data_IF_867367533207
#
_entry.id   IF_867367533207
#
_cell.length_a   1.000
_cell.length_b   1.000
_cell.length_c   1.000
_cell.angle_alpha   90.00
_cell.angle_beta   90.00
_cell.angle_gamma   90.00
#
_symmetry.space_group_name_H-M   'P 1'
#
loop_
_entity.id
_entity.type
_entity.pdbx_description
1 polymer ?
#
# COMPACT_ATOMS: atom_id res chain seq x y z
N UNK A 1 -23.22 -30.65 -14.62
CA UNK A 1 -22.96 -29.50 -14.33
C UNK A 1 -21.12 -29.35 -15.20
N UNK A 2 -21.56 -27.93 -15.70
CA UNK A 2 -20.10 -27.80 -16.52
C UNK A 2 -18.86 -27.01 -15.78
N UNK A 3 -18.24 -27.32 -16.41
CA UNK A 3 -16.92 -27.03 -15.90
C UNK A 3 -17.16 -25.54 -15.33
N UNK A 4 -15.90 -24.52 -15.13
CA UNK A 4 -15.79 -23.21 -14.77
C UNK A 4 -15.22 -22.92 -16.34
N UNK A 5 -15.02 -22.88 -17.30
CA UNK A 5 -14.59 -22.65 -18.42
C UNK A 5 -16.16 -22.43 -19.26
N UNK A 6 -16.50 -23.96 -19.09
CA UNK A 6 -17.96 -23.99 -19.96
C UNK A 6 -18.92 -22.88 -19.46
N UNK A 7 -19.05 -22.85 -18.11
CA UNK A 7 -19.79 -21.63 -17.19
C UNK A 7 -19.59 -20.32 -18.39
N UNK A 8 -18.65 -20.11 -18.36
CA UNK A 8 -17.93 -18.78 -18.74
C UNK A 8 -18.19 -18.14 -19.94
N UNK A 9 -18.04 -19.18 -20.82
CA UNK A 9 -18.53 -19.14 -22.06
C UNK A 9 -20.20 -18.81 -22.47
N UNK A 10 -20.56 -19.88 -21.22
CA UNK A 10 -21.83 -19.89 -21.58
C UNK A 10 -23.22 -18.15 -21.45
N UNK A 11 -22.25 -17.74 -20.07
CA UNK A 11 -22.31 -16.14 -19.17
C UNK A 11 -22.05 -15.07 -20.51
N UNK A 12 -20.82 -15.46 -20.83
CA UNK A 12 -20.26 -14.94 -21.86
C UNK A 12 -21.13 -14.18 -23.49
N UNK A 13 -22.13 -15.57 -23.76
CA UNK A 13 -22.79 -15.79 -24.66
C UNK A 13 -24.41 -15.12 -24.54
N UNK A 14 -24.67 -14.54 -23.10
CA UNK A 14 -25.92 -13.71 -22.90
C UNK A 14 -25.38 -12.57 -22.53
N UNK A 15 -24.31 -12.06 -22.56
CA UNK A 15 -24.20 -10.76 -21.76
C UNK A 15 -24.36 -10.49 -20.32
N UNK A 16 -23.78 -12.02 -20.19
CA UNK A 16 -23.50 -11.66 -18.40
C UNK A 16 -21.88 -11.38 -18.64
N UNK A 17 -21.17 -10.43 -18.06
CA UNK A 17 -19.66 -10.60 -17.42
C UNK A 17 -20.19 -11.23 -16.09
N UNK A 18 -18.70 -12.07 -15.32
CA UNK A 18 -18.94 -12.61 -14.01
C UNK A 18 -18.62 -11.11 -13.78
N UNK A 19 -18.77 -10.54 -13.08
CA UNK A 19 -18.45 -9.42 -12.00
C UNK A 19 -17.36 -10.04 -11.49
N UNK A 20 -16.12 -8.65 -11.84
CA UNK A 20 -14.57 -9.94 -11.11
C UNK A 20 -14.91 -9.82 -9.41
N UNK A 21 -15.18 -11.41 -9.23
CA UNK A 21 -15.61 -11.57 -7.99
C UNK A 21 -14.11 -12.46 -7.25
N UNK A 22 -13.27 -12.36 -8.02
CA UNK A 22 -12.17 -12.75 -7.41
C UNK A 22 -12.01 -11.89 -5.96
N UNK A 23 -11.74 -12.48 -4.98
CA UNK A 23 -11.16 -11.87 -3.64
C UNK A 23 -10.29 -11.02 -4.20
N UNK A 24 -9.83 -9.68 -3.62
CA UNK A 24 -8.65 -8.82 -3.82
C UNK A 24 -8.13 -9.12 -2.38
N UNK A 25 -7.31 -10.13 -2.26
CA UNK A 25 -6.14 -10.46 -0.85
C UNK A 25 -5.22 -11.34 -1.23
N UNK A 26 -4.39 -10.82 -0.77
CA UNK A 26 -2.89 -11.72 -0.93
C UNK A 26 -2.29 -12.04 0.37
N UNK A 27 -1.29 -13.01 0.87
CA UNK A 27 -0.83 -13.16 1.87
C UNK A 27 0.71 -13.31 0.99
N UNK A 28 1.81 -12.54 2.05
CA UNK A 28 3.37 -12.84 1.41
C UNK A 28 4.24 -12.40 2.82
N UNK A 29 5.10 -14.11 2.93
CA UNK A 29 6.38 -14.15 3.26
C UNK A 29 7.36 -13.98 2.85
N UNK A 30 8.41 -13.23 3.79
CA UNK A 30 9.33 -12.82 3.23
C UNK A 30 10.42 -13.13 4.12
N UNK A 31 11.40 -13.95 4.09
CA UNK A 31 12.29 -14.59 5.17
C UNK A 31 13.66 -13.94 4.77
N UNK A 32 14.56 -13.51 5.33
CA UNK A 32 16.37 -12.98 4.97
C UNK A 32 16.70 -13.17 6.28
N UNK A 33 17.78 -13.23 6.25
CA UNK A 33 19.11 -13.47 7.22
C UNK A 33 18.90 -11.94 8.11
N UNK A 34 18.06 -11.03 7.88
CA UNK A 34 18.19 -9.40 8.71
C UNK A 34 16.63 -9.49 9.31
N UNK A 35 15.64 -10.14 8.78
CA UNK A 35 13.76 -9.55 8.89
C UNK A 35 12.93 -11.37 8.23
N UNK A 36 12.26 -11.11 9.18
CA UNK A 36 11.38 -12.46 8.59
C UNK A 36 9.74 -11.63 8.86
N UNK A 37 9.23 -11.45 7.88
CA UNK A 37 7.63 -10.84 7.81
C UNK A 37 6.73 -11.87 7.44
N UNK A 38 5.53 -11.64 7.85
CA UNK A 38 4.53 -12.01 7.36
C UNK A 38 3.44 -10.98 6.88
N UNK A 39 2.60 -11.37 5.89
CA UNK A 39 1.38 -9.60 5.55
C UNK A 39 0.55 -10.87 5.08
N UNK A 40 -1.17 -10.02 5.41
CA UNK A 40 -2.36 -11.05 4.67
C UNK A 40 -2.63 -9.35 4.74
N UNK A 41 -3.61 -9.12 3.18
CA UNK A 41 -4.20 -7.84 3.42
C UNK A 41 -5.38 -8.44 2.65
N UNK A 42 -7.07 -7.90 2.57
CA UNK A 42 -7.56 -7.60 1.64
C UNK A 42 -8.45 -6.61 1.54
N UNK A 43 -8.29 -5.93 0.38
CA UNK A 43 -8.83 -4.54 -0.17
C UNK A 43 -9.82 -4.49 0.01
N UNK A 44 -11.32 -5.44 0.12
CA UNK A 44 -12.37 -5.17 0.23
C UNK A 44 -12.81 -5.75 1.55
N UNK A 45 -11.97 -5.65 2.79
CA UNK A 45 -12.44 -5.52 3.97
C UNK A 45 -11.87 -4.35 4.69
N UNK A 46 -12.18 -3.57 5.35
CA UNK A 46 -11.83 -3.01 6.81
C UNK A 46 -11.27 -3.04 7.76
N UNK A 47 -11.10 -4.94 8.16
CA UNK A 47 -10.59 -5.02 9.22
C UNK A 47 -10.27 -6.63 9.17
N UNK A 48 -9.69 -7.28 10.23
CA UNK A 48 -8.86 -6.94 10.70
C UNK A 48 -7.68 -5.87 10.55
N UNK A 49 -7.39 -4.90 11.71
CA UNK A 49 -5.88 -4.74 11.18
C UNK A 49 -5.31 -4.75 12.54
N UNK A 50 -4.06 -5.49 12.42
CA UNK A 50 -3.07 -6.13 13.39
C UNK A 50 -1.64 -5.85 12.90
N UNK A 51 -1.12 -5.10 13.53
CA UNK A 51 0.30 -5.00 12.77
C UNK A 51 1.32 -4.49 14.08
N UNK A 52 2.17 -5.72 13.79
CA UNK A 52 3.27 -6.14 14.94
C UNK A 52 4.57 -5.90 13.86
N UNK A 53 5.38 -4.67 13.87
CA UNK A 53 6.65 -4.63 13.52
C UNK A 53 7.12 -4.23 14.07
N UNK A 54 7.63 -4.68 15.69
CA UNK A 54 8.53 -3.71 16.82
C UNK A 54 8.75 -2.62 16.76
N UNK A 55 8.28 -1.67 15.81
CA UNK A 55 8.53 -0.08 16.21
C UNK A 55 7.25 0.11 16.26
N UNK A 56 6.71 0.62 17.71
CA UNK A 56 5.70 0.70 17.84
C UNK A 56 5.15 1.71 16.92
N UNK A 57 5.95 3.33 16.75
CA UNK A 57 5.29 4.64 15.80
C UNK A 57 4.89 3.91 14.03
N UNK A 58 6.05 3.47 14.23
CA UNK A 58 5.83 2.63 12.56
C UNK A 58 4.25 1.13 12.26
N UNK A 59 4.11 0.52 13.73
CA UNK A 59 2.97 0.40 13.77
C UNK A 59 2.14 0.80 13.52
N UNK A 60 2.39 2.44 14.18
CA UNK A 60 0.62 3.14 14.03
C UNK A 60 0.53 3.91 12.63
N UNK A 61 1.82 4.16 12.19
CA UNK A 61 1.76 4.75 10.70
C UNK A 61 1.06 3.43 9.80
N UNK A 62 1.46 2.59 9.52
CA UNK A 62 0.75 1.41 9.04
C UNK A 62 -0.69 1.15 9.41
N UNK A 63 -0.84 1.23 10.61
CA UNK A 63 -2.61 1.31 11.01
C UNK A 63 -3.24 2.68 10.13
N UNK A 64 -2.57 3.74 10.02
CA UNK A 64 -3.21 4.95 9.41
C UNK A 64 -3.47 4.34 8.20
N UNK A 65 -2.24 3.93 7.75
CA UNK A 65 -2.88 3.35 5.71
C UNK A 65 -3.92 2.27 5.65
N UNK A 66 -4.20 1.30 6.36
CA UNK A 66 -4.99 0.34 6.03
C UNK A 66 -6.49 1.52 6.57
N UNK A 67 -6.70 2.20 7.57
CA UNK A 67 -7.53 3.28 8.20
C UNK A 67 -8.21 3.56 7.33
N UNK A 68 -7.27 4.84 6.83
CA UNK A 68 -7.80 5.65 5.43
C UNK A 68 -7.62 5.01 4.05
N UNK A 69 -7.02 3.96 3.96
CA UNK A 69 -7.05 3.26 2.57
C UNK A 69 -8.02 2.11 2.33
N UNK A 70 -9.03 2.17 3.54
CA UNK A 70 -10.56 1.01 3.82
C UNK A 70 -10.03 -0.50 3.79
N UNK A 71 -9.06 -0.77 4.23
CA UNK A 71 -8.25 -2.73 3.55
C UNK A 71 -7.97 -3.21 5.03
N UNK A 72 -8.02 -4.25 5.36
CA UNK A 72 -7.41 -4.98 6.26
C UNK A 72 -5.93 -5.31 6.61
N UNK A 73 -5.43 -5.53 7.18
CA UNK A 73 -3.63 -5.64 7.09
C UNK A 73 -3.36 -6.31 8.36
N UNK A 74 -3.34 -7.66 8.37
CA UNK A 74 -1.93 -8.44 9.15
C UNK A 74 -0.41 -8.33 9.09
N UNK A 75 0.13 -7.53 9.76
CA UNK A 75 1.52 -7.36 9.52
C UNK A 75 2.05 -8.01 10.34
N UNK A 76 3.51 -8.87 10.56
CA UNK A 76 4.04 -9.59 11.71
C UNK A 76 5.24 -9.44 11.14
N UNK A 77 6.76 -8.98 12.06
CA UNK A 77 7.86 -8.81 11.40
C UNK A 77 8.71 -9.50 12.94
N UNK A 78 9.52 -10.00 12.61
CA UNK A 78 10.95 -10.38 13.42
C UNK A 78 11.81 -9.50 12.91
N UNK A 79 12.50 -8.77 13.11
CA UNK A 79 13.75 -8.19 12.90
C UNK A 79 14.86 -7.89 13.82
N UNK A 80 15.83 -7.72 13.11
CA UNK A 80 17.43 -7.31 13.40
C UNK A 80 16.93 -6.02 14.76
N UNK A 81 16.76 -5.45 15.46
CA UNK A 81 16.26 -4.20 16.05
C UNK A 81 17.15 -3.78 16.94
N UNK A 82 18.24 -5.26 17.59
CA UNK A 82 19.62 -4.75 17.92
C UNK A 82 20.47 -4.12 17.30
N UNK A 83 20.82 -4.41 15.94
CA UNK A 83 21.12 -3.39 14.92
C UNK A 83 20.81 -1.65 14.34
N UNK A 84 19.57 -2.12 14.12
CA UNK A 84 18.93 -0.68 14.03
C UNK A 84 17.10 -1.10 13.62
N UNK A 85 16.81 0.03 13.02
CA UNK A 85 14.70 -0.11 12.30
C UNK A 85 15.26 -0.49 11.07
N UNK A 86 16.38 -0.15 10.39
CA UNK A 86 16.14 0.18 8.62
C UNK A 86 15.63 -0.80 7.97
N UNK A 87 16.26 -2.39 8.53
CA UNK A 87 15.81 -3.34 7.98
C UNK A 87 14.58 -3.63 8.51
N UNK A 88 13.59 -3.54 8.88
CA UNK A 88 12.59 -3.86 9.86
C UNK A 88 11.60 -2.99 9.13
N UNK A 89 11.98 -1.90 8.79
CA UNK A 89 10.86 -0.69 8.12
C UNK A 89 10.81 -1.02 7.04
N UNK A 90 11.84 -1.22 6.00
CA UNK A 90 12.38 -1.13 4.71
C UNK A 90 11.45 -2.56 4.10
N UNK A 91 11.95 -3.56 4.78
CA UNK A 91 11.29 -5.25 4.49
C UNK A 91 9.55 -5.27 4.57
N UNK A 92 9.56 -4.42 5.21
CA UNK A 92 7.89 -4.29 5.79
C UNK A 92 7.30 -3.59 4.57
N UNK A 93 7.85 -2.66 4.56
CA UNK A 93 7.08 -2.06 3.09
C UNK A 93 7.05 -2.72 2.01
N UNK A 94 8.45 -3.17 1.60
CA UNK A 94 8.25 -3.99 0.36
C UNK A 94 7.24 -5.20 0.38
N UNK A 95 7.39 -5.75 1.72
CA UNK A 95 6.32 -7.19 2.02
C UNK A 95 4.77 -6.85 1.31
N UNK A 96 4.54 -5.60 2.45
CA UNK A 96 3.59 -4.65 1.99
C UNK A 96 2.94 -4.44 0.61
N UNK A 97 4.18 -3.73 0.13
CA UNK A 97 4.16 -3.17 -1.16
C UNK A 97 3.50 -4.59 -2.04
N UNK A 98 4.25 -5.45 -2.03
CA UNK A 98 3.70 -7.07 -2.85
C UNK A 98 2.56 -7.06 -2.36
N UNK A 99 2.38 -7.77 -1.43
CA UNK A 99 0.91 -7.88 -0.72
C UNK A 99 -0.02 -6.89 -1.69
N UNK A 100 0.12 -5.69 -1.69
CA UNK A 100 -0.96 -5.02 -2.16
C UNK A 100 -1.32 -5.12 -4.08
N UNK A 101 0.21 -5.31 -4.45
CA UNK A 101 0.16 -5.70 -5.87
C UNK A 101 -0.82 -6.92 -5.85
N UNK A 102 -0.05 -7.99 -5.53
CA UNK A 102 -0.90 -9.55 -5.78
C UNK A 102 -1.89 -9.42 -5.72
N UNK A 103 -2.50 -8.88 -4.51
CA UNK A 103 -4.03 -8.17 -4.24
C UNK A 103 -4.88 -7.61 -5.16
N UNK A 104 -4.30 -6.43 -6.04
CA UNK A 104 -4.68 -5.74 -7.24
C UNK A 104 -4.99 -6.80 -8.52
N UNK A 105 -4.34 -8.22 -8.72
CA UNK A 105 -4.03 -8.87 -9.61
C UNK A 105 -3.83 -8.45 -11.03
N UNK A 106 -4.58 -8.17 -12.23
CA UNK A 106 -4.70 -7.84 -13.40
C UNK A 106 -4.68 -6.31 -13.58
N UNK A 107 -5.00 -6.08 -12.05
CA UNK A 107 -5.26 -4.48 -11.81
C UNK A 107 -7.15 -4.18 -12.93
N UNK A 108 -7.58 -4.82 -13.50
CA UNK A 108 -8.94 -4.70 -13.78
C UNK A 108 -9.84 -3.66 -13.09
N UNK A 109 -10.64 -2.70 -13.49
CA UNK A 109 -11.80 -2.04 -12.79
C UNK A 109 -11.38 -1.41 -11.33
N UNK A 110 -10.22 -1.04 -11.39
CA UNK A 110 -9.87 -0.32 -10.32
C UNK A 110 -9.79 1.39 -10.78
N UNK A 111 -9.84 2.54 -9.63
CA UNK A 111 -9.46 3.92 -10.01
C UNK A 111 -7.93 4.05 -10.76
N UNK A 112 -7.40 3.67 -10.58
CA UNK A 112 -5.82 3.64 -10.60
C UNK A 112 -4.86 4.61 -10.39
N UNK A 113 -5.62 5.83 -9.81
CA UNK A 113 -5.27 7.26 -9.53
C UNK A 113 -5.67 7.30 -8.51
N UNK A 114 -4.85 7.77 -7.37
CA UNK A 114 -5.08 8.71 -6.00
C UNK A 114 -4.38 9.75 -5.91
N UNK A 115 -4.99 10.94 -5.28
CA UNK A 115 -4.97 11.93 -4.62
C UNK A 115 -5.30 12.31 -3.07
N UNK A 116 -4.47 12.95 -2.29
CA UNK A 116 -4.45 13.52 -1.07
C UNK A 116 -3.63 14.43 -0.49
N UNK A 117 -4.30 15.78 0.46
CA UNK A 117 -3.96 16.82 0.99
C UNK A 117 -4.74 16.78 2.26
N UNK A 118 -4.55 17.99 3.15
CA UNK A 118 -3.57 18.18 4.14
C UNK A 118 -4.36 17.75 5.40
N UNK A 119 -3.10 17.75 6.94
CA UNK A 119 -3.90 17.01 7.98
C UNK A 119 -2.80 18.59 9.19
N UNK A 120 -4.03 19.11 9.75
CA UNK A 120 -3.95 20.70 10.60
C UNK A 120 -2.85 21.57 10.02
N UNK A 121 -1.37 21.60 11.33
CA UNK A 121 -0.62 22.35 10.56
C UNK A 121 0.24 21.84 9.25
N UNK A 122 0.58 20.46 9.14
CA UNK A 122 1.19 19.67 8.04
C UNK A 122 0.11 19.49 6.46
N UNK A 123 1.32 19.92 6.06
CA UNK A 123 0.15 19.11 4.32
C UNK A 123 1.24 18.31 3.65
N UNK A 124 0.75 17.16 3.34
CA UNK A 124 1.66 15.62 2.56
C UNK A 124 0.56 15.87 1.23
N UNK A 125 1.00 16.27 0.33
CA UNK A 125 0.08 15.96 -1.02
C UNK A 125 0.95 14.31 -2.00
N UNK A 126 0.15 13.55 -1.67
CA UNK A 126 0.31 12.36 -2.03
C UNK A 126 -0.29 11.82 -3.91
N UNK A 127 0.51 11.62 -4.53
CA UNK A 127 -0.35 11.20 -5.93
C UNK A 127 0.15 9.70 -6.41
N UNK A 128 -0.88 9.07 -6.13
CA UNK A 128 -0.72 7.58 -6.97
C UNK A 128 -0.68 7.22 -8.06
N UNK A 129 -0.23 6.51 -9.33
CA UNK A 129 -0.44 6.10 -10.41
C UNK A 129 0.35 4.22 -10.33
N UNK A 130 -1.10 3.24 -10.08
CA UNK A 130 -1.02 1.71 -10.57
C UNK A 130 -0.42 0.75 -11.49
N UNK A 131 0.52 1.70 -12.15
CA UNK A 131 0.82 1.58 -13.26
C UNK A 131 1.80 0.79 -14.19
N UNK A 132 2.13 -0.20 -13.05
CA UNK A 132 3.22 -1.36 -13.31
C UNK A 132 4.40 -0.74 -13.07
N UNK A 133 4.87 0.09 -12.89
CA UNK A 133 6.19 0.75 -13.48
C UNK A 133 6.51 1.41 -12.13
N UNK A 134 7.37 1.39 -11.12
CA UNK A 134 8.03 1.57 -10.27
C UNK A 134 8.96 2.86 -10.15
N UNK A 135 8.66 4.03 -9.24
CA UNK A 135 9.17 5.49 -9.27
C UNK A 135 8.44 6.10 -8.10
N UNK A 136 9.35 6.54 -7.17
CA UNK A 136 9.15 7.19 -6.10
C UNK A 136 9.91 8.61 -6.01
N UNK A 137 9.21 9.23 -6.10
CA UNK A 137 9.65 10.70 -5.33
C UNK A 137 9.03 11.41 -4.55
N UNK A 138 9.85 12.18 -3.71
CA UNK A 138 9.80 12.49 -2.19
C UNK A 138 10.42 13.64 -1.95
N UNK A 139 9.42 14.92 -1.30
CA UNK A 139 9.98 16.06 -1.28
C UNK A 139 9.43 16.52 0.09
N UNK A 140 10.48 16.74 1.25
CA UNK A 140 10.19 16.92 2.22
C UNK A 140 11.32 16.84 3.53
N UNK A 141 11.19 17.64 4.20
CA UNK A 141 13.23 18.16 5.33
C UNK A 141 12.08 17.25 7.16
N UNK A 142 12.77 16.57 7.70
CA UNK A 142 12.04 16.70 8.92
C UNK A 142 13.51 16.76 9.41
N UNK A 143 13.46 17.72 11.16
CA UNK A 143 14.38 18.15 11.87
C UNK A 143 14.56 17.18 12.74
N UNK A 144 13.74 16.68 13.36
CA UNK A 144 14.61 15.39 13.84
C UNK A 144 14.88 14.32 13.33
N UNK A 145 15.97 13.46 14.19
CA UNK A 145 16.20 12.49 13.60
C UNK A 145 15.66 11.56 13.68
N UNK A 146 14.45 11.47 14.86
CA UNK A 146 13.90 10.07 15.16
C UNK A 146 12.34 10.88 15.91
N UNK A 147 11.25 9.89 15.47
CA UNK A 147 10.00 9.73 16.80
C UNK A 147 9.67 8.65 17.06
N UNK A 148 9.84 8.76 18.86
CA UNK A 148 10.34 7.79 18.94
C UNK A 148 11.44 6.74 18.83
N UNK A 149 11.25 5.39 18.42
CA UNK A 149 12.32 4.88 17.88
C UNK A 149 12.32 4.55 16.44
N UNK A 150 11.49 5.42 15.82
CA UNK A 150 11.12 5.31 14.44
C UNK A 150 11.87 6.86 13.65
N UNK A 151 13.50 6.54 13.09
CA UNK A 151 14.10 6.92 12.33
C UNK A 151 13.32 7.89 10.99
N UNK A 152 13.76 9.44 10.87
CA UNK A 152 12.63 10.31 10.41
C UNK A 152 12.77 9.87 8.91
N UNK A 153 14.19 9.34 8.32
CA UNK A 153 14.85 9.34 7.29
C UNK A 153 14.67 8.38 7.06
N UNK A 154 13.78 7.18 8.02
CA UNK A 154 12.94 6.20 6.87
C UNK A 154 11.60 6.56 6.36
N UNK A 155 10.75 7.32 6.40
CA UNK A 155 9.60 8.15 5.84
C UNK A 155 9.95 8.22 4.38
N UNK A 156 11.23 8.34 3.94
CA UNK A 156 11.20 8.69 2.53
C UNK A 156 11.39 7.02 2.26
N UNK A 157 12.55 6.01 2.66
CA UNK A 157 12.63 4.80 2.05
C UNK A 157 11.34 3.88 2.28
N UNK A 158 10.34 3.92 2.92
CA UNK A 158 9.35 3.32 3.38
C UNK A 158 8.19 3.82 1.75
N UNK A 159 8.61 4.72 1.39
CA UNK A 159 7.27 5.49 0.07
C UNK A 159 8.49 4.79 -1.00
N UNK A 160 9.54 4.68 -1.21
CA UNK A 160 10.35 4.34 -2.06
C UNK A 160 9.93 2.44 -2.29
N UNK A 161 10.45 1.97 -1.33
CA UNK A 161 10.45 0.75 -0.68
C UNK A 161 8.43 0.24 -1.13
N UNK A 162 7.65 0.72 -0.82
CA UNK A 162 5.96 0.62 -1.21
C UNK A 162 6.18 0.94 -2.96
N UNK A 163 6.40 1.55 -3.50
CA UNK A 163 6.67 2.40 -4.89
C UNK A 163 7.04 1.01 -5.85
N UNK A 164 8.42 0.52 -5.23
CA UNK A 164 8.76 -0.69 -5.78
C UNK A 164 8.54 -2.34 -5.52
N UNK A 165 7.64 -2.49 -4.42
CA UNK A 165 6.83 -3.62 -4.40
C UNK A 165 5.60 -3.41 -5.04
N UNK A 166 4.74 -2.48 -5.43
CA UNK A 166 3.48 -1.81 -5.63
C UNK A 166 3.39 -2.04 -6.74
N UNK A 167 4.86 -2.25 -7.62
CA UNK A 167 4.98 -1.65 -8.97
C UNK A 167 4.25 -0.46 -9.47
N UNK A 168 4.32 0.44 -8.39
CA UNK A 168 3.69 1.97 -8.95
C UNK A 168 4.62 3.30 -8.65
N UNK A 169 3.71 4.32 -9.23
CA UNK A 169 4.19 5.55 -9.23
C UNK A 169 3.67 6.09 -8.03
N UNK A 170 4.51 6.72 -7.05
CA UNK A 170 3.97 7.27 -5.52
C UNK A 170 4.88 8.79 -5.70
N UNK A 171 4.39 9.64 -5.24
CA UNK A 171 4.89 10.50 -5.37
C UNK A 171 4.62 11.68 -4.19
N UNK A 172 5.35 12.01 -2.99
CA UNK A 172 5.06 12.66 -1.77
C UNK A 172 5.83 13.61 -1.73
N UNK A 173 4.80 15.16 -1.20
CA UNK A 173 5.68 16.04 -1.01
C UNK A 173 4.42 16.60 0.13
N UNK A 174 5.91 16.76 1.56
CA UNK A 174 5.41 17.41 2.52
C UNK A 174 5.90 18.55 3.03
N UNK A 175 5.59 19.34 3.81
CA UNK A 175 5.72 20.53 4.60
C UNK A 175 4.47 21.14 6.12
N UNK A 176 5.65 21.18 6.94
CA UNK A 176 4.98 21.30 8.47
C UNK A 176 6.14 21.69 9.59
N UNK A 177 5.44 22.30 10.24
CA UNK A 177 5.90 22.30 11.62
C UNK A 177 6.66 21.50 12.47
N UNK A 178 5.82 20.12 12.88
CA UNK A 178 6.34 19.34 13.87
C UNK A 178 6.26 17.93 12.91
N UNK A 179 7.31 17.15 13.55
CA UNK A 179 7.92 15.60 12.26
C UNK A 179 6.76 14.98 12.42
N UNK A 180 6.55 14.40 13.20
CA UNK A 180 5.27 13.68 13.86
C UNK A 180 3.81 13.68 13.00
N UNK A 181 3.56 15.56 13.07
CA UNK A 181 2.28 15.29 12.22
C UNK A 181 2.90 15.38 10.98
N UNK A 182 3.89 15.61 10.31
CA UNK A 182 4.27 15.66 8.85
C UNK A 182 4.72 14.03 8.58
N UNK A 183 4.99 12.97 9.48
CA UNK A 183 5.09 11.94 9.22
C UNK A 183 3.71 10.87 8.73
N UNK A 184 2.99 11.17 9.58
CA UNK A 184 1.46 10.79 9.60
C UNK A 184 0.74 11.09 8.90
N UNK A 185 1.03 12.51 8.09
CA UNK A 185 0.61 13.01 7.45
C UNK A 185 0.27 12.56 5.54
N UNK A 186 1.50 12.26 5.93
CA UNK A 186 2.15 11.34 4.24
C UNK A 186 1.49 9.83 4.21
N UNK A 187 1.34 9.05 5.67
CA UNK A 187 1.00 7.97 5.80
C UNK A 187 -0.50 7.76 5.34
N UNK A 188 -1.39 8.68 6.30
CA UNK A 188 -2.67 9.47 5.81
C UNK A 188 -3.18 9.42 5.16
N UNK A 189 -2.10 10.47 4.05
CA UNK A 189 -2.74 10.49 2.76
C UNK A 189 -2.68 9.63 1.37
N UNK A 190 -1.24 9.06 2.02
CA UNK A 190 -1.04 7.93 0.88
C UNK A 190 -2.28 6.75 0.63
N UNK A 191 -2.53 6.49 2.28
CA UNK A 191 -3.91 5.54 2.59
C UNK A 191 -5.37 5.97 1.68
N UNK A 192 -5.23 7.41 1.96
CA UNK A 192 -6.37 8.05 1.44
C UNK A 192 -6.45 7.84 -0.34
N UNK A 193 -5.46 8.50 -0.84
CA UNK A 193 -5.05 8.32 -2.10
C UNK A 193 -4.93 7.03 -2.21
N UNK A 194 -4.40 5.61 -2.07
CA UNK A 194 -4.54 4.38 -2.14
C UNK A 194 -6.19 4.03 -2.10
N UNK A 195 -6.89 4.42 -1.12
CA UNK A 195 -8.45 4.44 -1.39
C UNK A 195 -9.13 4.59 -2.55
N UNK A 196 -8.76 5.73 -3.03
CA UNK A 196 -9.26 6.08 -4.41
C UNK A 196 -8.14 5.05 -6.04
N UNK A 197 -7.39 4.93 -5.79
CA UNK A 197 -6.63 4.09 -6.48
C UNK A 197 -7.52 2.99 -6.97
N UNK A 198 -7.09 2.01 -5.73
CA UNK A 198 -7.93 0.42 -5.98
C UNK A 198 -9.42 1.01 -5.66
N UNK A 199 -10.34 1.47 -5.61
CA UNK A 199 -11.58 1.77 -6.26
C UNK A 199 -12.14 0.85 -7.10
N UNK A 200 -13.23 0.13 -6.79
CA UNK A 200 -13.90 -0.81 -7.69
C UNK A 200 -14.61 0.41 -9.16
N UNK A 201 -14.32 0.47 -10.34
CA UNK A 201 -15.32 1.09 -10.65
C UNK A 201 -15.54 0.64 -12.16
N UNK A 202 -15.48 -0.68 -12.35
CA UNK A 202 -16.20 -1.84 -13.55
C UNK A 202 -15.78 -2.41 -13.63
N UNK A 203 -15.48 -3.27 -14.77
CA UNK A 203 -14.57 -3.91 -15.56
C UNK A 203 -13.29 -3.72 -16.76
N UNK A 204 -13.20 -2.60 -16.61
CA UNK A 204 -12.37 -2.00 -17.70
C UNK A 204 -10.70 -1.99 -17.44
N UNK A 205 -9.56 -2.10 -17.76
CA UNK A 205 -8.31 -2.36 -18.16
C UNK A 205 -8.20 -0.81 -17.84
N UNK A 206 -7.71 0.34 -17.09
CA UNK A 206 -7.55 1.59 -16.92
C UNK A 206 -6.26 1.81 -17.76
N UNK A 207 -6.49 1.34 -18.93
CA UNK A 207 -4.89 1.88 -20.00
C UNK A 207 -4.93 2.00 -21.30
N UNK A 208 -4.72 2.82 -21.74
CA UNK A 208 -4.81 3.08 -23.69
C UNK A 208 -3.78 2.07 -24.33
N UNK A 209 -3.07 1.47 -23.40
CA UNK A 209 -1.79 0.12 -24.18
C UNK A 209 -2.23 -1.41 -24.42
N UNK A 210 -3.45 -1.38 -23.38
CA UNK A 210 -4.32 -2.80 -23.53
C UNK A 210 -3.35 -3.54 -22.00
N UNK A 211 -2.20 -2.98 -21.54
CA UNK A 211 -1.49 -3.80 -20.02
C UNK A 211 -1.17 -2.54 -19.15
N UNK A 212 -1.08 -3.01 -18.04
CA UNK A 212 -0.31 -2.41 -16.78
C UNK A 212 0.59 -3.29 -16.12
#
# INVERSE_FOLDING_TARGET
MGTDAENEAALAAFGVSRANGAARRADVVRDTKETRIAVAVDLDKEGPRRIATGIPFYDHMLDQVAAHGGFSLVLSCQGDLEIDAHHSVEDCAIALGTALSQALGDRRGIGRFGFSLPMDEAEAHVLIDLSGRPYALFEGRFEASQIGDYPTEMTRHVFRSLADGLGAAIHVRVAGDNDHHKTEACFKAFGRALRQAIARQGDALPSTKGML
#
